data_IF_020373890783
#
_entry.id   IF_020373890783
#
_cell.length_a   1.000
_cell.length_b   1.000
_cell.length_c   1.000
_cell.angle_alpha   90.00
_cell.angle_beta   90.00
_cell.angle_gamma   90.00
#
_symmetry.space_group_name_H-M   'P 1'
#
loop_
_entity.id
_entity.type
_entity.pdbx_description
1 polymer ?
#
# COMPACT_ATOMS: atom_id res chain seq x y z
N UNK A 1 -0.39 -20.89 8.28
CA UNK A 1 -0.54 -20.03 9.71
C UNK A 1 -1.89 -20.28 9.99
N UNK A 2 -2.59 -20.12 11.40
CA UNK A 2 -3.83 -20.39 11.69
C UNK A 2 -5.35 -18.93 11.33
N UNK A 3 -6.15 -19.52 10.53
CA UNK A 3 -7.09 -18.68 10.21
C UNK A 3 -7.46 -18.10 11.28
N UNK A 4 -7.64 -18.27 12.39
CA UNK A 4 -7.89 -18.05 13.84
C UNK A 4 -7.51 -16.77 14.21
N UNK A 5 -5.69 -16.62 13.56
CA UNK A 5 -4.91 -15.14 13.68
C UNK A 5 -5.78 -13.93 13.09
N UNK A 6 -6.27 -14.42 11.46
CA UNK A 6 -6.60 -13.08 10.73
C UNK A 6 -7.95 -13.06 11.31
N UNK A 7 -9.08 -13.63 11.90
CA UNK A 7 -10.03 -13.17 12.52
C UNK A 7 -9.75 -12.21 13.65
N UNK A 8 -8.68 -12.81 14.91
CA UNK A 8 -8.54 -11.86 15.78
C UNK A 8 -7.86 -10.84 15.30
N UNK A 9 -6.81 -10.54 13.90
CA UNK A 9 -6.62 -9.62 13.71
C UNK A 9 -7.88 -8.30 13.12
N UNK A 10 -9.00 -8.68 12.57
CA UNK A 10 -10.06 -8.13 11.59
C UNK A 10 -11.21 -8.13 13.04
N UNK A 11 -10.96 -8.34 13.65
CA UNK A 11 -11.56 -8.40 15.66
C UNK A 11 -11.26 -6.79 16.36
N UNK A 12 -10.11 -6.89 16.23
CA UNK A 12 -9.69 -5.82 16.78
C UNK A 12 -8.86 -4.66 15.78
N UNK A 13 -9.31 -4.85 14.46
CA UNK A 13 -9.16 -3.39 13.67
C UNK A 13 -10.16 -2.01 13.86
N UNK A 14 -9.46 -0.94 13.58
CA UNK A 14 -10.05 0.61 13.57
C UNK A 14 -11.40 0.11 12.51
N UNK A 15 -12.53 0.41 12.98
CA UNK A 15 -13.53 0.24 12.24
C UNK A 15 -13.49 1.88 11.37
N UNK A 16 -13.99 2.03 9.97
CA UNK A 16 -14.17 2.81 9.55
C UNK A 16 -15.87 3.49 9.14
N UNK A 17 -16.96 4.02 8.91
CA UNK A 17 -17.75 3.64 8.48
C UNK A 17 -17.55 4.78 7.06
N UNK A 18 -18.24 4.64 6.11
CA UNK A 18 -18.74 5.16 5.37
C UNK A 18 -19.89 4.46 4.24
N UNK A 19 -20.07 5.77 3.25
CA UNK A 19 -21.19 5.93 2.71
C UNK A 19 -21.13 5.78 1.19
N UNK A 20 -21.94 6.12 0.18
CA UNK A 20 -22.18 6.23 -1.23
C UNK A 20 -21.47 7.59 -1.73
N UNK A 21 -21.75 8.36 -0.88
CA UNK A 21 -21.05 9.91 -0.83
C UNK A 21 -19.04 9.70 -0.92
N UNK A 22 -18.93 8.69 -0.63
CA UNK A 22 -17.69 8.51 -0.03
C UNK A 22 -16.59 8.17 -1.19
N UNK A 23 -15.49 9.25 -0.94
CA UNK A 23 -14.42 8.97 -1.80
C UNK A 23 -13.20 8.23 -1.25
N UNK A 24 -12.60 7.34 -1.72
CA UNK A 24 -11.37 6.26 -0.46
C UNK A 24 -10.68 5.53 -1.99
N UNK A 25 -9.40 6.28 -1.57
CA UNK A 25 -8.50 5.59 -2.60
C UNK A 25 -7.66 4.77 -1.76
N UNK A 26 -6.93 3.54 -2.29
CA UNK A 26 -6.02 2.54 -1.99
C UNK A 26 -5.23 2.20 -2.57
N UNK A 27 -3.68 2.67 -2.14
CA UNK A 27 -2.20 3.07 -2.62
C UNK A 27 -1.50 1.01 -1.85
N UNK A 28 -0.45 0.90 -2.24
CA UNK A 28 0.40 -0.14 -1.34
C UNK A 28 1.43 -0.37 -2.14
N UNK A 29 2.47 -0.51 -1.40
CA UNK A 29 4.01 -1.47 -2.00
C UNK A 29 4.23 -0.21 -2.31
N UNK A 30 4.34 1.23 -2.10
CA UNK A 30 5.41 2.46 -2.63
C UNK A 30 6.48 1.88 -2.69
N UNK A 31 7.13 1.83 -1.38
CA UNK A 31 8.74 1.63 -0.93
C UNK A 31 9.15 2.73 -1.14
N UNK A 32 8.81 3.35 -0.96
CA UNK A 32 9.61 4.76 -1.01
C UNK A 32 11.05 4.75 -0.14
N UNK A 33 12.37 4.82 -1.20
CA UNK A 33 13.19 5.13 -1.14
C UNK A 33 14.27 6.54 -0.50
N UNK A 34 15.03 6.16 -0.91
CA UNK A 34 16.37 7.49 -0.89
C UNK A 34 16.86 8.68 -2.02
N UNK A 35 16.22 7.59 -3.42
CA UNK A 35 16.33 8.41 -4.47
C UNK A 35 17.32 8.06 -5.11
N UNK A 36 18.26 6.74 -4.40
CA UNK A 36 19.42 6.03 -5.22
C UNK A 36 19.18 4.90 -5.91
N UNK A 37 19.68 4.18 -6.98
CA UNK A 37 19.69 3.63 -7.58
C UNK A 37 18.93 1.93 -6.81
N UNK A 38 18.36 2.16 -5.60
CA UNK A 38 18.25 1.10 -4.65
C UNK A 38 16.66 1.13 -4.55
N UNK A 39 16.45 2.63 -4.75
CA UNK A 39 14.69 3.02 -4.64
C UNK A 39 14.38 2.73 -5.50
N UNK A 40 12.90 2.19 -5.34
CA UNK A 40 11.98 1.53 -5.85
C UNK A 40 10.86 2.17 -6.66
N UNK A 41 10.36 3.28 -5.65
CA UNK A 41 9.32 4.14 -6.19
C UNK A 41 10.28 5.59 -7.69
N UNK A 42 11.42 5.68 -6.85
CA UNK A 42 12.13 6.68 -7.84
C UNK A 42 11.75 6.86 -9.19
N UNK A 43 11.55 5.99 -10.43
CA UNK A 43 11.32 5.32 -11.56
C UNK A 43 9.78 6.14 -11.50
N UNK A 44 8.76 6.25 -10.59
CA UNK A 44 7.07 6.37 -10.63
C UNK A 44 7.21 6.95 -9.77
N UNK A 45 8.04 8.32 -9.32
CA UNK A 45 7.64 9.45 -8.31
C UNK A 45 6.83 10.53 -8.44
N UNK A 46 6.99 11.17 -10.04
CA UNK A 46 5.91 11.90 -10.97
C UNK A 46 4.85 11.40 -10.85
N UNK A 47 4.61 10.21 -11.30
CA UNK A 47 3.49 9.16 -11.59
C UNK A 47 2.38 9.17 -10.49
N UNK A 48 2.85 8.55 -9.29
CA UNK A 48 2.64 8.74 -7.57
C UNK A 48 2.21 10.22 -7.29
N UNK A 49 3.32 10.52 -7.29
CA UNK A 49 2.58 12.34 -6.63
C UNK A 49 1.83 12.94 -7.75
N UNK A 50 1.58 12.91 -8.91
CA UNK A 50 0.60 13.34 -9.53
C UNK A 50 -0.85 13.06 -9.07
N UNK A 51 -0.94 11.35 -9.13
CA UNK A 51 -1.57 10.86 -8.10
C UNK A 51 -2.34 11.01 -6.92
N UNK A 52 -1.77 11.06 -5.83
CA UNK A 52 -1.84 11.98 -5.00
C UNK A 52 -2.77 13.56 -4.75
N UNK A 53 -2.09 14.02 -5.77
CA UNK A 53 -2.51 15.42 -5.96
C UNK A 53 -3.88 15.19 -6.36
N UNK A 54 -3.93 14.66 -7.65
CA UNK A 54 -5.38 14.25 -7.79
C UNK A 54 -6.28 14.11 -6.95
N UNK A 55 -6.01 12.84 -6.05
CA UNK A 55 -7.04 12.67 -4.97
C UNK A 55 -7.36 13.36 -3.78
N UNK A 56 -6.41 14.05 -3.95
CA UNK A 56 -6.32 15.28 -2.68
C UNK A 56 -7.23 16.57 -2.63
N UNK A 57 -7.20 16.58 -4.54
CA UNK A 57 -7.92 17.62 -4.87
C UNK A 57 -9.31 17.47 -4.80
N UNK A 58 -9.65 15.87 -5.18
CA UNK A 58 -10.99 15.42 -5.76
C UNK A 58 -11.83 15.19 -4.10
N UNK A 59 -10.75 15.61 -2.84
CA UNK A 59 -11.56 15.39 -1.54
C UNK A 59 -11.69 13.60 -1.30
N UNK A 60 -10.85 12.99 -1.87
CA UNK A 60 -10.79 11.56 -1.89
C UNK A 60 -10.23 11.41 0.25
N UNK A 61 -10.54 10.40 0.72
CA UNK A 61 -9.93 10.06 1.93
C UNK A 61 -8.52 9.00 1.45
N UNK A 62 -7.10 8.91 1.80
CA UNK A 62 -5.77 8.14 1.33
C UNK A 62 -5.88 7.37 2.40
N UNK A 63 -5.43 5.81 1.96
CA UNK A 63 -5.81 4.64 2.83
C UNK A 63 -4.24 4.50 2.13
N UNK A 64 -3.54 4.31 2.89
CA UNK A 64 -1.54 3.54 2.35
C UNK A 64 -1.76 1.54 3.01
N UNK A 65 -1.49 1.19 2.42
CA UNK A 65 -2.02 -0.28 2.79
C UNK A 65 -0.63 -0.81 3.28
N UNK A 66 0.17 -0.38 3.80
CA UNK A 66 1.43 -1.24 3.85
C UNK A 66 3.05 -0.86 2.65
N UNK A 67 3.79 -1.15 3.42
CA UNK A 67 4.82 -1.02 2.70
C UNK A 67 5.27 0.42 1.58
N UNK A 68 4.83 1.45 2.55
CA UNK A 68 4.28 2.40 1.93
C UNK A 68 6.57 3.07 1.71
N UNK A 69 6.95 2.85 2.93
CA UNK A 69 8.70 3.03 3.17
C UNK A 69 9.23 1.85 3.20
N UNK A 70 10.47 2.00 2.73
CA UNK A 70 11.03 1.42 2.50
C UNK A 70 12.43 0.96 3.44
N UNK A 71 11.97 0.44 4.85
CA UNK A 71 12.95 0.38 6.20
C UNK A 71 13.83 -0.97 6.18
N UNK A 72 13.17 -1.74 5.55
CA UNK A 72 14.48 -2.89 4.65
C UNK A 72 15.93 -2.60 4.14
N UNK A 73 15.76 -1.74 3.23
CA UNK A 73 16.81 -1.47 2.56
C UNK A 73 17.53 -0.17 3.19
N UNK A 74 16.80 0.61 3.81
CA UNK A 74 17.18 1.99 4.22
C UNK A 74 16.83 1.95 5.40
N UNK A 75 18.14 2.54 6.38
CA UNK A 75 17.73 3.07 7.86
C UNK A 75 17.70 3.69 8.47
N UNK A 76 17.27 4.83 7.83
CA UNK A 76 17.16 6.45 7.86
C UNK A 76 15.82 6.74 7.32
N UNK A 77 14.92 6.94 7.92
CA UNK A 77 13.38 7.68 8.14
C UNK A 77 13.27 8.71 7.51
N UNK A 78 14.75 9.59 7.96
CA UNK A 78 14.40 11.05 7.47
C UNK A 78 15.45 11.31 6.22
N UNK A 79 16.54 10.06 6.04
CA UNK A 79 16.40 10.61 4.49
C UNK A 79 15.59 10.03 3.24
N UNK A 80 14.74 9.10 3.31
CA UNK A 80 13.37 8.67 2.97
C UNK A 80 12.43 9.74 2.86
N UNK A 81 12.25 10.28 4.05
CA UNK A 81 11.23 11.62 4.02
C UNK A 81 11.94 13.19 3.31
N UNK A 82 13.43 13.20 2.96
CA UNK A 82 14.41 14.23 2.58
C UNK A 82 13.98 13.91 0.89
N UNK A 83 13.81 13.02 0.32
CA UNK A 83 13.65 12.35 -0.90
C UNK A 83 12.51 12.71 -1.12
N UNK A 84 11.17 12.37 -0.48
CA UNK A 84 10.25 11.81 -0.80
C UNK A 84 9.57 13.51 -0.26
N UNK A 85 10.25 14.72 -0.62
CA UNK A 85 9.33 15.81 0.55
C UNK A 85 8.12 16.30 -0.08
N UNK A 86 8.22 16.43 -1.32
CA UNK A 86 7.22 16.89 -1.97
C UNK A 86 5.49 15.81 -1.97
N UNK A 87 5.82 14.81 -1.70
CA UNK A 87 5.17 13.49 -1.58
C UNK A 87 4.81 13.80 0.47
N UNK A 88 5.25 13.55 1.12
CA UNK A 88 4.79 13.78 2.06
C UNK A 88 4.29 15.59 2.13
N UNK A 89 4.66 16.43 1.54
CA UNK A 89 3.98 17.79 1.98
C UNK A 89 2.13 16.93 1.52
N UNK A 90 1.80 16.68 0.57
CA UNK A 90 0.67 16.09 0.03
C UNK A 90 0.29 15.04 1.28
N UNK A 91 0.92 14.24 1.82
CA UNK A 91 0.35 13.57 3.09
C UNK A 91 0.09 14.02 4.20
N UNK A 92 0.69 15.27 4.26
CA UNK A 92 0.25 16.01 5.18
C UNK A 92 -1.10 16.70 5.37
N UNK A 93 -1.09 17.60 4.21
CA UNK A 93 -2.76 17.98 3.58
C UNK A 93 -3.48 16.88 4.29
N UNK A 94 -3.52 16.22 3.68
CA UNK A 94 -4.57 14.85 3.83
C UNK A 94 -4.68 14.59 5.59
N UNK A 95 -3.56 14.62 5.99
CA UNK A 95 -3.79 14.11 7.17
C UNK A 95 -3.95 15.35 8.37
N UNK A 96 -4.19 16.52 7.79
CA UNK A 96 -4.91 17.79 8.34
C UNK A 96 -6.21 17.98 8.37
N UNK A 97 -6.49 17.11 7.17
CA UNK A 97 -7.83 17.17 6.95
C UNK A 97 -8.51 15.81 7.18
N UNK A 98 -8.01 15.29 8.35
CA UNK A 98 -8.49 13.90 8.47
C UNK A 98 -8.61 12.82 7.71
N UNK A 99 -8.35 13.15 6.56
CA UNK A 99 -8.09 11.97 5.39
C UNK A 99 -6.79 10.85 4.94
N UNK A 100 -6.62 10.92 5.98
CA UNK A 100 -5.40 10.43 5.92
C UNK A 100 -4.82 8.55 6.96
N UNK A 101 -5.31 7.43 6.45
CA UNK A 101 -4.95 6.55 7.40
C UNK A 101 -4.04 5.27 6.96
N UNK A 102 -3.01 5.12 7.33
CA UNK A 102 -1.79 3.86 7.33
C UNK A 102 -1.79 2.84 8.08
N UNK A 103 -1.24 2.00 7.49
CA UNK A 103 -1.59 0.43 7.51
C UNK A 103 0.31 -0.06 7.54
N UNK A 104 0.74 -0.51 8.29
CA UNK A 104 2.25 -1.43 8.73
C UNK A 104 1.84 -2.20 7.29
N UNK A 105 3.31 -2.62 6.72
CA UNK A 105 3.27 -3.42 5.81
C UNK A 105 4.70 -4.15 6.70
N UNK A 106 5.28 -5.02 6.01
CA UNK A 106 6.30 -5.69 6.40
C UNK A 106 7.94 -5.10 6.44
N UNK A 107 7.81 -4.21 5.47
CA UNK A 107 9.40 -3.44 5.03
C UNK A 107 9.35 -2.09 6.08
N UNK A 108 8.10 -1.24 6.48
CA UNK A 108 8.17 -0.39 7.15
C UNK A 108 7.09 -0.49 8.29
N UNK A 109 6.75 -1.61 9.05
CA UNK A 109 6.38 -1.73 10.63
C UNK A 109 7.14 -0.90 11.67
N UNK A 110 8.44 -0.94 11.34
CA UNK A 110 8.99 -0.17 12.86
C UNK A 110 8.91 1.56 12.70
N UNK A 111 8.39 2.02 11.57
CA UNK A 111 7.36 3.44 11.80
C UNK A 111 6.40 3.36 12.77
N UNK A 112 5.44 2.11 13.05
CA UNK A 112 4.48 2.41 14.36
C UNK A 112 4.83 2.23 15.65
N UNK A 113 6.47 1.91 15.89
CA UNK A 113 7.18 2.29 16.94
C UNK A 113 7.44 3.34 17.53
N UNK A 114 6.96 3.75 18.63
CA UNK A 114 7.67 5.50 19.32
C UNK A 114 8.81 5.10 19.55
N UNK A 115 9.80 4.05 20.09
CA UNK A 115 10.97 3.64 20.54
C UNK A 115 11.98 4.06 19.39
N UNK A 116 11.37 3.50 17.27
CA UNK A 116 11.85 3.89 16.13
C UNK A 116 11.87 5.19 15.76
N UNK A 117 10.76 5.88 16.12
CA UNK A 117 10.36 7.46 16.11
C UNK A 117 11.84 8.33 17.17
N UNK A 118 11.70 7.88 17.98
CA UNK A 118 12.47 8.82 19.33
C UNK A 118 14.10 8.62 18.72
N UNK A 119 14.56 7.50 18.40
CA UNK A 119 16.14 7.40 18.01
C UNK A 119 16.37 7.79 17.09
N UNK A 120 14.86 8.02 15.68
CA UNK A 120 15.45 8.19 14.27
C UNK A 120 15.03 10.08 14.46
N UNK A 121 14.59 10.69 15.79
CA UNK A 121 14.35 11.95 15.97
C UNK A 121 15.64 13.23 15.34
N UNK A 122 15.07 13.59 14.04
CA UNK A 122 16.01 14.98 13.67
C UNK A 122 15.34 15.22 12.44
N UNK A 123 15.93 16.81 12.34
CA UNK A 123 15.00 17.69 11.97
C UNK A 123 16.36 18.05 10.35
N UNK A 124 15.30 18.20 8.89
CA UNK A 124 16.63 18.70 8.11
C UNK A 124 16.62 20.02 8.13
N UNK A 125 17.42 20.71 7.62
CA UNK A 125 17.57 21.90 7.08
C UNK A 125 16.78 23.13 7.00
N UNK A 126 15.55 22.48 6.83
CA UNK A 126 13.68 23.51 7.15
C UNK A 126 13.48 22.89 7.73
N UNK A 127 13.96 22.22 9.04
CA UNK A 127 13.36 22.27 10.53
C UNK A 127 11.93 21.18 10.61
N UNK A 128 12.02 20.55 8.87
CA UNK A 128 10.99 19.14 8.89
C UNK A 128 11.22 17.35 9.44
N UNK A 129 10.61 16.74 9.43
CA UNK A 129 11.29 16.14 10.98
C UNK A 129 10.12 14.60 9.93
N UNK A 130 10.40 13.44 9.28
CA UNK A 130 10.33 12.24 9.16
C UNK A 130 9.03 11.78 11.13
N UNK A 131 10.47 11.80 11.98
CA UNK A 131 9.64 11.68 13.08
C UNK A 131 8.61 12.10 13.70
N UNK A 132 8.06 13.43 13.48
CA UNK A 132 7.03 14.33 13.84
C UNK A 132 6.25 13.78 13.14
N UNK A 133 6.15 13.88 11.56
CA UNK A 133 4.77 13.43 11.31
C UNK A 133 4.64 12.47 11.31
N UNK A 134 5.18 11.16 11.28
CA UNK A 134 4.90 9.92 12.03
C UNK A 134 4.07 9.74 13.25
N UNK A 135 4.77 10.60 14.48
CA UNK A 135 4.30 10.79 15.91
C UNK A 135 3.09 10.78 15.91
N UNK A 136 2.33 11.97 15.08
CA UNK A 136 0.98 12.60 15.01
C UNK A 136 -0.12 11.45 14.25
N UNK A 137 0.88 10.71 13.57
CA UNK A 137 -0.64 9.44 13.19
C UNK A 137 -0.25 8.25 14.04
N UNK A 138 -1.38 7.65 13.77
CA UNK A 138 -1.77 6.49 14.30
C UNK A 138 -1.75 5.22 13.30
N UNK A 139 -1.12 4.37 12.76
CA UNK A 139 -0.73 3.74 12.00
C UNK A 139 -1.14 1.94 12.67
N UNK A 140 -1.78 1.54 11.95
CA UNK A 140 -2.68 0.64 12.20
C UNK A 140 -2.27 -0.38 11.53
N UNK A 141 -2.12 -2.15 12.24
CA UNK A 141 -1.78 -3.08 11.65
C UNK A 141 -2.92 -3.48 10.43
N UNK A 142 -4.61 -3.05 10.46
CA UNK A 142 -5.84 -3.86 9.71
C UNK A 142 -6.65 -2.05 9.61
N UNK A 143 -7.58 -2.28 8.74
CA UNK A 143 -8.99 -1.43 9.00
C UNK A 143 -9.92 -2.64 8.50
N UNK A 144 -11.50 -2.31 9.26
CA UNK A 144 -12.53 -2.62 8.79
C UNK A 144 -13.02 -1.31 8.28
N UNK A 145 -13.55 -0.92 6.99
CA UNK A 145 -14.43 -0.38 6.15
C UNK A 145 -16.01 -1.09 6.03
N UNK A 146 -16.58 -0.04 6.70
CA UNK A 146 -17.91 -0.44 6.98
C UNK A 146 -18.87 0.72 5.92
N UNK A 147 -19.70 -0.30 4.46
CA UNK A 147 -20.72 0.37 4.15
C UNK A 147 -21.69 0.65 4.83
N UNK A 148 -22.63 2.07 5.20
CA UNK A 148 -23.06 2.03 5.63
C UNK A 148 -24.46 1.91 5.30
N UNK A 149 -25.20 1.98 3.97
CA UNK A 149 -26.61 1.46 2.99
C UNK A 149 -26.77 -0.01 3.48
N UNK A 150 -25.81 -0.86 2.84
CA UNK A 150 -25.08 -1.86 2.68
C UNK A 150 -24.92 -3.09 3.80
N UNK A 151 -24.08 -1.92 4.77
CA UNK A 151 -23.92 -2.93 5.92
C UNK A 151 -22.57 -3.90 5.64
N UNK A 152 -22.40 -3.78 4.46
CA UNK A 152 -21.36 -4.67 4.07
C UNK A 152 -19.58 -4.18 4.24
N UNK A 153 -19.08 -4.85 4.50
CA UNK A 153 -17.35 -4.76 5.23
C UNK A 153 -16.34 -5.24 4.35
N UNK A 154 -15.55 -3.80 4.59
CA UNK A 154 -13.91 -4.75 3.83
C UNK A 154 -13.02 -4.34 4.67
N UNK A 155 -12.57 -5.66 4.49
CA UNK A 155 -11.40 -5.77 5.72
C UNK A 155 -9.92 -5.77 4.87
N UNK A 156 -9.26 -4.39 5.21
CA UNK A 156 -7.97 -3.62 4.30
C UNK A 156 -6.59 -4.42 5.47
N UNK A 157 -6.07 -5.24 5.06
CA UNK A 157 -4.61 -5.34 5.52
C UNK A 157 -3.32 -5.65 4.76
N UNK A 158 -2.05 -5.61 4.92
CA UNK A 158 -1.30 -5.57 4.08
C UNK A 158 -1.20 -7.04 3.34
N UNK A 159 -1.39 -7.73 4.02
CA UNK A 159 -1.25 -9.19 3.50
C UNK A 159 0.50 -10.14 4.03
N UNK A 160 1.16 -9.21 4.31
CA UNK A 160 2.34 -9.87 4.84
C UNK A 160 1.91 -11.20 6.46
N UNK A 161 0.84 -11.10 6.79
CA UNK A 161 0.01 -11.64 7.84
C UNK A 161 0.16 -13.09 7.62
N UNK A 162 -0.11 -12.65 5.75
CA UNK A 162 -0.72 -14.53 5.99
C UNK A 162 0.58 -15.33 5.24
N UNK A 163 1.65 -14.51 4.71
CA UNK A 163 2.65 -14.67 4.70
C UNK A 163 3.78 -15.62 5.68
N UNK A 164 3.87 -17.01 5.50
CA UNK A 164 4.73 -17.45 7.31
C UNK A 164 5.78 -17.27 6.58
N UNK A 165 6.83 -16.73 6.12
CA UNK A 165 8.38 -16.81 5.88
C UNK A 165 8.40 -15.44 6.36
N UNK A 166 7.60 -14.06 5.99
CA UNK A 166 7.87 -12.83 6.08
C UNK A 166 7.84 -12.53 7.10
N UNK A 167 6.75 -13.64 7.96
CA UNK A 167 6.51 -13.21 9.55
C UNK A 167 7.07 -13.57 10.52
N UNK A 168 7.43 -14.86 10.37
CA UNK A 168 8.70 -15.56 11.35
C UNK A 168 10.42 -14.99 11.08
N UNK A 169 10.24 -15.40 10.38
CA UNK A 169 11.56 -15.14 9.78
C UNK A 169 12.07 -13.55 9.41
N UNK A 170 10.94 -12.38 9.65
CA UNK A 170 11.07 -11.10 8.76
C UNK A 170 12.53 -10.47 9.41
N UNK A 171 13.35 -10.86 10.77
CA UNK A 171 14.62 -9.91 10.87
C UNK A 171 15.48 -10.98 9.99
N UNK A 172 15.77 -12.34 9.67
CA UNK A 172 16.54 -12.82 8.97
C UNK A 172 16.38 -12.31 7.61
N UNK A 173 15.17 -12.10 6.51
CA UNK A 173 15.16 -11.68 5.83
C UNK A 173 15.28 -10.21 5.52
N UNK A 174 14.65 -9.63 6.29
CA UNK A 174 15.54 -7.77 6.21
C UNK A 174 17.25 -7.62 6.25
N UNK A 175 17.97 -8.50 6.79
CA UNK A 175 19.18 -8.62 6.87
C UNK A 175 19.89 -9.19 5.24
N UNK A 176 19.19 -10.69 5.31
CA UNK A 176 19.38 -10.46 3.54
C UNK A 176 19.22 -9.42 2.58
N UNK A 177 17.89 -8.86 2.40
CA UNK A 177 17.51 -8.16 1.61
C UNK A 177 18.77 -6.84 1.97
N UNK A 178 18.91 -6.30 3.22
CA UNK A 178 19.95 -4.81 3.54
C UNK A 178 21.26 -5.09 2.60
N UNK A 179 21.96 -6.31 3.22
CA UNK A 179 23.14 -6.94 2.91
C UNK A 179 23.82 -7.82 1.90
N UNK A 180 23.17 -8.37 1.76
CA UNK A 180 23.12 -9.60 0.92
C UNK A 180 22.44 -9.33 -1.08
N UNK A 181 21.57 -8.54 -0.55
CA UNK A 181 20.25 -9.14 -2.03
C UNK A 181 20.84 -7.34 -2.56
N UNK A 182 20.70 -6.53 -1.90
CA UNK A 182 21.17 -5.04 -1.96
C UNK A 182 22.65 -5.33 -3.59
N UNK A 183 23.39 -5.90 -2.29
CA UNK A 183 24.62 -6.12 -3.35
C UNK A 183 24.20 -6.79 -4.65
N UNK A 184 23.97 -7.61 -4.72
CA UNK A 184 23.98 -8.92 -5.64
C UNK A 184 22.99 -8.26 -6.84
N UNK A 185 22.37 -7.20 -6.01
CA UNK A 185 21.15 -6.46 -7.14
C UNK A 185 22.15 -5.74 -7.88
N UNK A 186 23.04 -4.77 -6.97
CA UNK A 186 23.71 -3.23 -7.59
C UNK A 186 24.98 -4.41 -8.79
N UNK A 187 25.51 -5.39 -8.11
CA UNK A 187 26.60 -5.47 -9.08
C UNK A 187 26.75 -6.55 -10.61
N UNK A 188 25.15 -7.60 -10.25
CA UNK A 188 25.07 -9.04 -11.12
C UNK A 188 24.05 -8.96 -11.33
N UNK A 189 23.06 -8.01 -11.56
CA UNK A 189 21.79 -7.81 -11.71
C UNK A 189 20.65 -9.04 -11.22
N UNK A 190 21.16 -9.54 -10.10
CA UNK A 190 20.18 -10.71 -9.53
C UNK A 190 19.16 -10.53 -8.77
N UNK A 191 17.75 -10.48 -9.14
CA UNK A 191 16.73 -9.86 -8.20
C UNK A 191 16.47 -10.67 -6.83
N UNK A 192 16.16 -10.14 -6.00
CA UNK A 192 15.79 -11.05 -4.65
C UNK A 192 14.41 -12.29 -4.97
N UNK A 193 15.26 -13.22 -4.62
CA UNK A 193 13.95 -14.51 -5.09
C UNK A 193 12.98 -14.54 -4.20
N UNK A 194 13.35 -14.12 -2.90
CA UNK A 194 12.92 -14.21 -1.68
C UNK A 194 11.18 -13.47 -1.60
N UNK A 195 10.77 -12.64 -2.29
CA UNK A 195 10.03 -11.91 -2.64
C UNK A 195 8.87 -13.07 -2.84
N UNK A 196 7.40 -12.51 -2.55
CA UNK A 196 6.58 -12.90 -3.42
C UNK A 196 5.94 -12.78 -4.23
N UNK A 197 6.03 -11.58 -4.40
CA UNK A 197 6.37 -10.59 -5.97
C UNK A 197 6.63 -11.89 -7.35
N UNK A 198 7.99 -12.46 -6.82
CA UNK A 198 8.50 -12.90 -7.98
C UNK A 198 8.03 -13.96 -8.34
N UNK A 199 7.64 -15.08 -6.91
CA UNK A 199 7.24 -16.59 -7.70
C UNK A 199 5.76 -17.21 -8.08
N UNK A 200 5.06 -16.90 -8.95
CA UNK A 200 3.68 -16.99 -9.48
C UNK A 200 3.14 -18.40 -9.06
N UNK A 201 3.68 -19.54 -8.47
CA UNK A 201 3.19 -20.65 -7.49
C UNK A 201 2.82 -20.12 -6.31
N UNK A 202 3.80 -19.00 -5.70
CA UNK A 202 3.55 -18.45 -4.08
C UNK A 202 2.77 -17.62 -4.25
N UNK A 203 2.30 -16.73 -5.03
CA UNK A 203 1.74 -15.77 -5.48
C UNK A 203 -0.06 -16.39 -5.54
N UNK A 204 0.23 -17.78 -6.28
CA UNK A 204 -1.71 -18.28 -6.33
C UNK A 204 -1.56 -18.92 -5.27
N UNK A 205 -1.16 -20.05 -4.38
CA UNK A 205 -1.37 -20.51 -3.27
C UNK A 205 -1.62 -19.35 -1.80
N UNK A 206 -0.93 -18.02 -2.28
CA UNK A 206 -1.67 -16.76 -1.59
C UNK A 206 -3.29 -16.07 -1.34
N UNK A 207 -3.03 -16.53 -3.26
CA UNK A 207 -4.27 -15.23 -3.49
C UNK A 207 -5.42 -16.79 -3.44
N UNK A 208 -5.57 -18.18 -3.61
CA UNK A 208 -6.35 -19.24 -3.00
C UNK A 208 -6.87 -19.39 -1.56
N UNK A 209 -5.44 -19.03 -0.75
CA UNK A 209 -5.53 -18.88 0.88
C UNK A 209 -6.82 -17.89 1.29
N UNK A 210 -6.59 -16.79 1.06
CA UNK A 210 -7.00 -15.61 1.40
C UNK A 210 -8.93 -15.05 0.70
N UNK A 211 -8.57 -15.47 -0.52
CA UNK A 211 -10.30 -15.89 -1.21
C UNK A 211 -10.90 -17.23 -0.44
N UNK A 212 -10.19 -18.35 -0.11
CA UNK A 212 -11.15 -19.15 1.03
C UNK A 212 -11.73 -18.51 2.22
N UNK A 213 -10.40 -18.05 2.69
CA UNK A 213 -10.96 -17.30 4.10
C UNK A 213 -11.61 -16.50 3.79
N UNK A 214 -11.81 -15.61 2.98
CA UNK A 214 -12.68 -14.12 2.33
C UNK A 214 -14.37 -15.00 2.30
N UNK A 215 -14.08 -15.85 1.53
CA UNK A 215 -15.25 -16.83 1.75
C UNK A 215 -16.17 -17.38 2.78
N UNK A 216 -15.18 -17.92 3.56
CA UNK A 216 -15.68 -18.56 4.89
C UNK A 216 -16.38 -17.71 5.89
N UNK A 217 -15.64 -16.43 5.71
CA UNK A 217 -15.83 -14.84 7.00
C UNK A 217 -17.07 -14.38 6.33
N UNK A 218 -17.39 -14.24 4.83
CA UNK A 218 -18.50 -13.65 4.33
C UNK A 218 -18.10 -12.28 4.20
N UNK A 219 -16.97 -11.88 4.30
CA UNK A 219 -15.88 -10.26 4.20
C UNK A 219 -15.58 -10.17 3.02
N UNK A 220 -15.20 -9.01 2.50
CA UNK A 220 -14.63 -8.86 1.54
C UNK A 220 -13.27 -8.05 1.73
N UNK A 221 -11.94 -8.50 0.98
CA UNK A 221 -10.37 -7.98 1.29
C UNK A 221 -10.55 -7.23 0.88
N UNK A 222 -9.52 -6.42 0.70
CA UNK A 222 -8.81 -5.27 0.49
C UNK A 222 -6.85 -5.16 0.68
N UNK A 223 -5.90 -6.07 0.04
CA UNK A 223 -4.56 -5.83 0.21
C UNK A 223 -3.56 -5.72 -1.19
N UNK A 224 -2.38 -5.51 -0.08
CA UNK A 224 -1.30 -5.59 -1.13
C UNK A 224 -0.48 -6.86 -1.19
N UNK A 225 1.05 -6.12 -0.99
CA UNK A 225 1.85 -7.58 -0.58
C UNK A 225 2.75 -8.03 -1.77
N UNK A 226 1.94 -8.71 -2.50
CA UNK A 226 1.94 -9.70 -3.93
C UNK A 226 2.40 -8.62 -4.99
N UNK A 227 2.10 -7.40 -5.49
CA UNK A 227 2.46 -6.65 -6.45
C UNK A 227 1.52 -7.40 -7.59
N UNK A 228 0.57 -7.78 -7.34
CA UNK A 228 -0.11 -8.18 -8.52
C UNK A 228 -1.51 -8.02 -8.42
N UNK A 229 -1.95 -6.87 -9.31
CA UNK A 229 -3.46 -6.36 -9.22
C UNK A 229 -4.49 -7.97 -9.36
N UNK A 230 -5.44 -7.47 -8.71
CA UNK A 230 -6.72 -8.56 -8.82
C UNK A 230 -7.88 -8.07 -8.73
N UNK A 231 -8.75 -7.81 -9.01
CA UNK A 231 -9.98 -7.37 -9.15
C UNK A 231 -11.10 -8.53 -9.70
N UNK A 232 -11.82 -8.90 -9.17
CA UNK A 232 -12.53 -9.59 -9.29
C UNK A 232 -13.85 -9.33 -9.83
N UNK A 233 -14.86 -10.07 -11.01
CA UNK A 233 -15.72 -8.89 -12.02
C UNK A 233 -16.97 -9.80 -10.83
N UNK A 234 -17.36 -10.16 -10.04
CA UNK A 234 -18.63 -10.85 -9.74
C UNK A 234 -18.37 -11.36 -8.53
N UNK A 235 -18.93 -11.58 -7.00
CA UNK A 235 -18.33 -12.01 -6.13
C UNK A 235 -18.45 -13.54 -5.78
N UNK A 236 -19.23 -14.01 -7.40
CA UNK A 236 -18.85 -15.45 -7.81
C UNK A 236 -17.50 -16.07 -7.70
N UNK A 237 -16.75 -14.78 -8.33
CA UNK A 237 -15.03 -15.44 -8.86
C UNK A 237 -14.62 -15.19 -7.64
N UNK A 238 -14.68 -13.67 -6.34
CA UNK A 238 -14.13 -13.71 -5.25
C UNK A 238 -14.56 -12.66 -4.65
N UNK A 239 -14.33 -12.15 -3.11
CA UNK A 239 -14.71 -11.08 -2.30
C UNK A 239 -13.45 -10.88 -2.13
N UNK A 240 -11.98 -11.55 -2.68
CA UNK A 240 -10.47 -10.31 -2.37
C UNK A 240 -10.18 -9.85 -3.90
N UNK A 241 -9.85 -8.75 -3.33
CA UNK A 241 -9.20 -7.37 -4.04
C UNK A 241 -7.93 -7.63 -3.58
N UNK A 242 -6.77 -7.24 -4.74
CA UNK A 242 -5.04 -6.66 -4.64
C UNK A 242 -5.09 -5.36 -5.40
N UNK A 243 -4.31 -4.49 -4.59
CA UNK A 243 -4.03 -3.11 -4.89
C UNK A 243 -3.06 -3.49 -5.95
N UNK A 244 -2.33 -3.96 -5.93
CA UNK A 244 -1.00 -4.08 -6.61
C UNK A 244 0.26 -3.55 -6.59
N UNK A 245 0.94 -2.24 -7.09
CA UNK A 245 2.20 -2.10 -6.33
C UNK A 245 2.11 -0.73 -6.96
N UNK A 246 3.44 0.14 -6.21
CA UNK A 246 3.61 1.82 -7.31
C UNK A 246 5.40 1.46 -7.85
N UNK A 247 5.83 -0.08 -8.02
CA UNK A 247 7.55 0.33 -8.04
C UNK A 247 7.01 -0.79 -9.03
N UNK A 248 6.02 -1.04 -10.53
CA UNK A 248 6.15 -1.39 -11.87
C UNK A 248 6.53 -0.55 -12.59
N UNK A 249 7.77 -0.64 -13.87
CA UNK A 249 8.00 0.40 -14.58
C UNK A 249 6.78 0.94 -15.21
N UNK A 250 6.99 2.80 -14.78
CA UNK A 250 6.23 3.41 -15.65
C UNK A 250 4.81 3.33 -15.25
N UNK A 251 4.23 2.72 -13.96
CA UNK A 251 3.01 2.22 -14.23
C UNK A 251 2.47 2.45 -12.29
N UNK A 252 1.63 2.69 -11.96
CA UNK A 252 1.21 2.74 -10.45
C UNK A 252 -0.16 2.03 -10.54
N UNK A 253 -0.28 1.41 -9.49
CA UNK A 253 -2.51 0.95 -9.34
C UNK A 253 -2.63 1.21 -8.18
N UNK A 254 -3.89 1.29 -7.97
CA UNK A 254 -4.48 1.72 -6.70
C UNK A 254 -6.18 1.19 -6.95
N UNK A 255 -7.08 1.06 -5.88
CA UNK A 255 -8.30 0.81 -6.12
C UNK A 255 -9.22 2.40 -5.47
N UNK A 256 -9.65 2.34 -6.15
CA UNK A 256 -10.55 3.37 -5.38
C UNK A 256 -12.56 3.05 -5.37
N UNK A 257 -12.98 3.71 -3.99
CA UNK A 257 -14.05 3.72 -4.07
C UNK A 257 -14.75 4.96 -3.98
N UNK A 258 -15.85 4.99 -5.09
CA UNK A 258 -16.55 6.14 -5.06
C UNK A 258 -18.17 6.03 -5.92
N UNK A 259 -18.86 7.13 -5.23
CA UNK A 259 -20.16 6.59 -5.59
C UNK A 259 -21.07 5.44 -5.52
N UNK A 260 -20.86 4.93 -4.17
CA UNK A 260 -20.76 3.63 -4.19
C UNK A 260 -20.27 2.28 -5.07
N UNK A 261 -19.18 2.77 -5.72
CA UNK A 261 -18.50 1.53 -6.86
C UNK A 261 -16.89 1.78 -6.52
N UNK A 262 -16.67 0.19 -6.48
CA UNK A 262 -15.47 0.46 -6.98
C UNK A 262 -14.60 0.25 -7.52
N UNK A 263 -13.76 0.20 -8.04
CA UNK A 263 -12.94 0.17 -9.75
C UNK A 263 -11.08 -0.02 -9.07
N UNK A 264 -10.18 -1.04 -9.83
CA UNK A 264 -9.14 -0.59 -9.91
C UNK A 264 -8.82 0.44 -11.28
N UNK A 265 -7.99 0.75 -10.23
CA UNK A 265 -6.91 2.32 -11.24
C UNK A 265 -5.73 1.40 -11.78
N UNK A 266 -5.46 2.17 -12.71
CA UNK A 266 -3.91 2.12 -13.43
C UNK A 266 -3.75 4.07 -13.40
N UNK A 267 -2.44 4.21 -13.36
CA UNK A 267 -1.82 5.51 -13.38
C UNK A 267 -0.87 5.36 -14.03
N UNK A 268 -0.27 5.99 -15.71
CA UNK A 268 0.89 5.71 -16.47
C UNK A 268 1.33 6.54 -17.25
N UNK A 269 2.19 7.20 -17.81
CA UNK A 269 2.63 8.11 -18.72
C UNK A 269 2.21 7.73 -19.94
N UNK A 270 1.04 9.05 -20.45
CA UNK A 270 0.25 8.81 -21.95
C UNK A 270 1.19 10.03 -22.61
N UNK A 271 1.03 10.17 -23.91
CA UNK A 271 0.66 11.25 -24.68
C UNK A 271 0.09 11.66 -25.17
N UNK A 272 -0.05 13.04 -26.24
CA UNK A 272 -1.62 13.06 -26.71
C UNK A 272 -0.70 13.09 -27.55
N UNK A 273 -2.19 14.04 -29.21
CA UNK A 273 -1.79 13.71 -30.32
C UNK A 273 -0.64 14.06 -30.83
N UNK A 274 0.31 15.88 -29.72
CA UNK A 274 0.85 16.59 -30.14
C UNK A 274 2.38 15.84 -29.81
N UNK A 275 2.70 14.83 -29.23
CA UNK A 275 3.47 14.42 -28.87
C UNK A 275 3.75 14.73 -27.05
N UNK A 276 2.97 15.42 -26.23
CA UNK A 276 3.46 15.93 -25.07
C UNK A 276 2.77 14.75 -23.84
N UNK A 277 3.90 14.74 -23.25
CA UNK A 277 3.30 13.56 -22.18
C UNK A 277 2.77 13.91 -21.10
N UNK A 278 2.23 13.26 -19.85
CA UNK A 278 1.13 13.64 -19.16
C UNK A 278 1.09 12.48 -18.60
N UNK A 279 0.83 12.53 -17.23
CA UNK A 279 0.13 11.24 -16.21
C UNK A 279 -1.51 11.33 -16.24
N UNK A 280 -1.65 9.75 -17.13
CA UNK A 280 -3.16 9.44 -17.14
C UNK A 280 -3.33 8.29 -16.21
N UNK A 281 -4.86 8.50 -15.84
CA UNK A 281 -5.55 7.75 -15.24
C UNK A 281 -6.69 6.68 -15.64
N UNK A 282 -6.62 5.53 -16.18
CA UNK A 282 -7.16 4.91 -16.62
C UNK A 282 -8.31 3.61 -14.95
N UNK A 283 -8.98 3.06 -15.40
CA UNK A 283 -10.44 2.27 -15.39
C UNK A 283 -10.04 0.82 -15.80
N UNK A 284 -8.88 -0.19 -14.84
CA UNK A 284 -8.69 -1.06 -15.48
C UNK A 284 -9.52 -2.71 -14.89
N UNK A 285 -10.40 -1.94 -14.15
CA UNK A 285 -11.36 -2.99 -13.27
C UNK A 285 -12.70 -2.43 -12.51
N UNK A 286 -13.56 -2.97 -13.06
CA UNK A 286 -14.90 -2.28 -12.44
C UNK A 286 -15.25 -0.97 -13.41
N UNK A 287 -16.05 0.09 -13.06
CA UNK A 287 -16.14 -0.02 -11.64
C UNK A 287 -18.15 -1.10 -11.59
N UNK A 288 -17.78 -1.63 -10.11
CA UNK A 288 -18.92 -2.68 -9.72
C UNK A 288 -19.53 -1.67 -8.63
N UNK A 289 -20.91 -1.84 -8.26
CA UNK A 289 -21.47 -1.48 -7.22
C UNK A 289 -20.56 -2.49 -5.72
N UNK A 290 -20.66 -1.86 -4.93
CA UNK A 290 -20.54 -2.79 -3.54
C UNK A 290 -21.66 -3.27 -3.26
N UNK A 291 -22.64 -3.20 -3.55
CA UNK A 291 -23.90 -3.98 -3.52
C UNK A 291 -24.02 -5.66 -3.62
N UNK A 292 -23.47 -5.31 -5.05
CA UNK A 292 -22.96 -6.51 -5.68
C UNK A 292 -21.94 -7.42 -5.24
N UNK A 293 -21.24 -6.99 -4.70
CA UNK A 293 -20.32 -7.80 -3.59
C UNK A 293 -20.68 -8.57 -2.71
#
# INVERSE_FOLDING_TARGET
MKVEKLNDIKNNSKEIIFNSNSKIVFFSDCHRGDGTYKDSLAPNINIYLSAIRYYYKNKFTYIEVGDGDELWKFKDIQEIYDMNYEIYEVLEEFKEKNRLYMIYGNHDKDKSKIKFLRKNKRRNRFNHSASDFYSTLEIYESLVLVHEESKKDFFVIHGHQIDFLNNELAFLSKFLVRYVWAILEAFMGFKDPTSPAKSNNKRNLFDEKISRWAEENKTRVILGHTHKTLFPKSRNESTYFNIGCCVLPRTITAIEIERGEISLIKWTIKADEKGSLFVGRDIIGGPIRIENY
#
